data_IF_306245581676
#
_entry.id   IF_306245581676
#
_cell.length_a   1.000
_cell.length_b   1.000
_cell.length_c   1.000
_cell.angle_alpha   90.00
_cell.angle_beta   90.00
_cell.angle_gamma   90.00
#
_symmetry.space_group_name_H-M   'P 1'
#
loop_
_entity.id
_entity.type
_entity.pdbx_description
1 polymer ?
#
# COMPACT_ATOMS: atom_id res chain seq x y z
N UNK A 1 -18.89 -57.97 -8.77
CA UNK A 1 -19.20 -56.73 -9.20
C UNK A 1 -19.51 -55.54 -8.34
N UNK A 2 -18.57 -54.94 -8.57
CA UNK A 2 -18.45 -53.72 -8.36
C UNK A 2 -20.03 -52.60 -7.81
N UNK A 3 -19.31 -51.24 -7.00
CA UNK A 3 -18.11 -50.12 -6.66
C UNK A 3 -18.44 -50.32 -5.16
N UNK A 4 -17.17 -50.03 -4.60
CA UNK A 4 -16.22 -48.47 -4.50
C UNK A 4 -16.94 -47.72 -3.59
N UNK A 5 -16.04 -47.27 -2.62
CA UNK A 5 -16.23 -45.69 -2.15
C UNK A 5 -17.46 -45.29 -0.97
N UNK A 6 -16.92 -44.65 0.06
CA UNK A 6 -15.95 -43.66 0.11
C UNK A 6 -16.32 -43.26 1.75
N UNK A 7 -15.31 -43.69 2.51
CA UNK A 7 -15.48 -42.99 3.80
C UNK A 7 -14.82 -41.17 3.78
N UNK A 8 -15.39 -40.87 4.81
CA UNK A 8 -15.14 -39.07 4.25
C UNK A 8 -15.68 -38.73 5.78
N UNK A 9 -14.90 -39.23 6.98
CA UNK A 9 -15.14 -38.07 8.47
C UNK A 9 -14.79 -37.39 8.58
N UNK A 10 -15.22 -35.85 8.13
CA UNK A 10 -14.71 -34.60 8.00
C UNK A 10 -14.04 -34.16 9.73
N UNK A 11 -12.95 -34.28 9.93
CA UNK A 11 -12.21 -33.91 11.29
C UNK A 11 -12.63 -32.51 10.79
N UNK A 12 -12.58 -31.59 11.51
CA UNK A 12 -12.17 -29.98 11.41
C UNK A 12 -10.65 -29.76 11.24
N UNK A 13 -10.94 -28.96 9.71
CA UNK A 13 -9.71 -28.09 9.48
C UNK A 13 -9.96 -26.56 9.71
N UNK A 14 -10.09 -26.06 11.03
CA UNK A 14 -10.09 -24.86 11.41
C UNK A 14 -8.71 -24.29 11.66
N UNK A 15 -8.21 -25.67 12.54
CA UNK A 15 -6.79 -24.84 13.27
C UNK A 15 -5.51 -24.45 12.17
N UNK A 16 -5.58 -25.18 11.01
CA UNK A 16 -3.91 -24.59 10.02
C UNK A 16 -4.40 -23.24 9.66
N UNK A 17 -5.41 -22.41 9.65
CA UNK A 17 -4.77 -20.74 9.39
C UNK A 17 -4.37 -20.37 10.78
N UNK A 18 -4.54 -20.34 11.59
CA UNK A 18 -4.46 -19.87 12.81
C UNK A 18 -3.03 -20.49 13.37
N UNK A 19 -2.32 -21.40 13.30
CA UNK A 19 -0.92 -22.06 13.68
C UNK A 19 -0.01 -21.25 12.45
N UNK A 20 -0.45 -21.09 11.14
CA UNK A 20 -0.05 -20.55 10.13
C UNK A 20 0.12 -18.83 10.04
N UNK A 21 -0.63 -18.43 10.79
CA UNK A 21 -0.40 -16.79 10.74
C UNK A 21 0.14 -16.75 12.28
N UNK A 22 0.13 -17.19 13.19
CA UNK A 22 1.50 -17.21 14.46
C UNK A 22 2.77 -17.30 13.79
N UNK A 23 2.70 -18.45 12.93
CA UNK A 23 4.10 -18.64 12.42
C UNK A 23 5.02 -17.51 11.41
N UNK A 24 4.17 -16.83 10.62
CA UNK A 24 4.76 -15.40 10.11
C UNK A 24 5.29 -14.41 11.27
N UNK A 25 4.09 -14.13 11.70
CA UNK A 25 4.18 -13.30 13.10
C UNK A 25 5.86 -13.60 14.21
N UNK A 26 5.68 -14.80 14.46
CA UNK A 26 7.16 -15.15 14.95
C UNK A 26 8.00 -15.39 13.92
N UNK A 27 8.02 -15.26 13.01
CA UNK A 27 9.19 -15.55 11.80
C UNK A 27 9.57 -14.00 11.83
N UNK A 28 8.38 -13.05 11.62
CA UNK A 28 8.99 -11.75 11.49
C UNK A 28 9.66 -10.66 12.74
N UNK A 29 9.24 -11.59 13.92
CA UNK A 29 10.29 -11.44 15.03
C UNK A 29 11.36 -11.46 14.85
N UNK A 30 11.69 -12.69 14.77
CA UNK A 30 13.07 -13.44 14.62
C UNK A 30 14.12 -13.00 13.57
N UNK A 31 13.32 -12.38 12.69
CA UNK A 31 13.61 -11.51 11.64
C UNK A 31 14.43 -10.41 11.99
N UNK A 32 13.86 -9.15 12.62
CA UNK A 32 14.18 -8.23 13.15
C UNK A 32 15.21 -8.16 14.44
N UNK A 33 15.57 -9.70 15.14
CA UNK A 33 16.72 -10.41 16.01
C UNK A 33 18.01 -10.43 15.22
N UNK A 34 17.84 -11.66 13.90
CA UNK A 34 18.67 -11.68 13.73
C UNK A 34 19.36 -10.63 12.56
N UNK A 35 20.53 -10.46 12.51
CA UNK A 35 20.97 -9.42 12.08
C UNK A 35 21.49 -9.91 10.27
N UNK A 36 21.00 -10.37 9.53
CA UNK A 36 21.06 -11.06 8.22
C UNK A 36 21.31 -12.55 8.16
N UNK A 37 21.25 -13.00 9.26
CA UNK A 37 21.04 -14.61 9.10
C UNK A 37 20.73 -15.56 8.43
N UNK A 38 19.04 -14.79 8.27
CA UNK A 38 17.92 -15.42 7.60
C UNK A 38 18.40 -15.30 6.04
N UNK A 39 19.26 -14.64 5.46
CA UNK A 39 19.63 -15.02 3.64
C UNK A 39 19.77 -16.12 3.26
N UNK A 40 20.52 -16.88 3.75
CA UNK A 40 20.48 -18.44 2.98
C UNK A 40 18.72 -19.13 2.73
N UNK A 41 18.21 -18.18 3.76
CA UNK A 41 16.57 -19.59 3.62
C UNK A 41 15.57 -18.26 3.64
N UNK A 42 16.23 -17.38 2.93
CA UNK A 42 15.40 -16.18 2.28
C UNK A 42 14.49 -17.03 0.67
N UNK A 43 15.34 -17.80 0.13
CA UNK A 43 14.13 -18.33 -1.19
C UNK A 43 13.34 -18.99 -0.58
N UNK A 44 13.88 -20.11 0.32
CA UNK A 44 11.98 -20.91 0.79
C UNK A 44 11.10 -19.78 1.87
N UNK A 45 11.71 -19.39 2.03
CA UNK A 45 10.36 -17.74 3.17
C UNK A 45 9.73 -17.29 2.23
N UNK A 46 10.37 -16.93 1.03
CA UNK A 46 9.13 -16.26 -0.08
C UNK A 46 8.44 -17.15 -0.88
N UNK A 47 9.15 -18.22 -1.24
CA UNK A 47 7.96 -19.19 -1.69
C UNK A 47 7.52 -19.26 -0.76
N UNK A 48 6.97 -19.09 0.30
CA UNK A 48 5.93 -19.59 1.24
C UNK A 48 5.39 -18.48 1.38
N UNK A 49 6.26 -17.48 1.60
CA UNK A 49 4.91 -16.13 1.99
C UNK A 49 4.19 -15.77 -0.27
N UNK A 50 4.99 -16.17 -0.76
CA UNK A 50 4.20 -15.42 -2.30
C UNK A 50 2.92 -16.41 -2.06
N UNK A 51 2.91 -18.14 -1.30
CA UNK A 51 1.82 -19.01 -1.90
C UNK A 51 0.71 -18.57 -0.47
N UNK A 52 0.74 -17.71 0.34
CA UNK A 52 0.30 -17.56 1.23
C UNK A 52 -0.52 -16.13 1.29
N UNK A 53 0.17 -15.25 0.56
CA UNK A 53 0.08 -13.71 -0.13
C UNK A 53 -0.92 -13.85 -0.92
N UNK A 54 -0.78 -14.47 -2.09
CA UNK A 54 -1.33 -14.85 -3.28
C UNK A 54 -2.34 -16.35 -3.08
N UNK A 55 -3.07 -16.95 -2.72
CA UNK A 55 -3.00 -18.25 -2.33
C UNK A 55 -4.10 -18.43 -3.65
N UNK A 56 -4.19 -20.14 -3.99
CA UNK A 56 -4.78 -20.30 -5.22
C UNK A 56 -6.63 -20.22 -4.89
N UNK A 57 -6.63 -20.95 -3.64
CA UNK A 57 -7.77 -20.59 -2.97
C UNK A 57 -7.69 -20.12 -1.79
N UNK A 58 -9.25 -19.64 -1.14
CA UNK A 58 -8.69 -18.76 -0.40
C UNK A 58 -8.93 -17.00 0.11
N UNK A 59 -8.03 -16.47 1.35
CA UNK A 59 -8.14 -15.12 1.22
C UNK A 59 -6.57 -14.95 1.50
N UNK A 60 -5.91 -14.18 1.31
CA UNK A 60 -4.68 -13.74 1.55
C UNK A 60 -4.07 -13.62 2.85
N UNK A 61 -3.32 -13.99 3.54
CA UNK A 61 -2.89 -13.76 5.10
C UNK A 61 -2.08 -12.77 5.02
N UNK A 62 -2.77 -11.45 5.76
CA UNK A 62 -2.36 -10.01 6.31
C UNK A 62 -1.28 -10.11 7.26
N UNK A 63 -1.13 -11.55 7.90
CA UNK A 63 0.29 -11.77 8.80
C UNK A 63 1.59 -11.85 7.82
N UNK A 64 1.35 -12.45 6.90
CA UNK A 64 2.44 -12.99 6.06
C UNK A 64 2.88 -11.55 5.21
N UNK A 65 1.77 -10.60 4.86
CA UNK A 65 2.44 -9.52 4.43
C UNK A 65 2.93 -8.87 5.35
N UNK A 66 2.81 -8.62 6.93
CA UNK A 66 3.62 -8.12 7.94
C UNK A 66 4.87 -8.59 8.04
N UNK A 67 4.77 -9.65 7.41
CA UNK A 67 5.79 -10.79 8.01
C UNK A 67 7.30 -9.90 6.93
N UNK A 68 6.35 -10.04 5.28
CA UNK A 68 7.43 -9.00 4.46
C UNK A 68 7.79 -8.35 4.58
N UNK A 69 7.05 -7.25 5.21
CA UNK A 69 7.67 -5.87 5.98
C UNK A 69 8.83 -6.37 7.47
N UNK A 70 8.28 -6.94 7.61
CA UNK A 70 9.61 -7.03 8.92
C UNK A 70 11.10 -7.89 8.69
N UNK A 71 10.69 -8.86 7.88
CA UNK A 71 12.34 -9.31 7.17
C UNK A 71 12.61 -8.30 6.41
N UNK A 72 12.01 -7.22 5.75
CA UNK A 72 12.35 -6.16 4.85
C UNK A 72 12.93 -5.12 5.64
N UNK A 73 12.49 -4.99 6.36
CA UNK A 73 12.95 -4.02 7.82
C UNK A 73 14.11 -4.31 8.08
N UNK A 74 14.64 -5.86 8.57
CA UNK A 74 15.55 -6.48 9.24
C UNK A 74 16.85 -6.46 8.04
N UNK A 75 16.59 -7.17 7.31
CA UNK A 75 17.71 -7.33 5.98
C UNK A 75 17.85 -5.98 4.94
N UNK A 76 17.54 -5.05 4.98
CA UNK A 76 17.17 -4.40 3.83
C UNK A 76 17.58 -4.26 2.47
N UNK A 77 18.70 -3.99 1.51
CA UNK A 77 18.77 -4.52 0.32
C UNK A 77 19.12 -5.80 0.35
N UNK A 78 19.49 -6.78 0.92
CA UNK A 78 19.46 -8.80 0.45
C UNK A 78 18.50 -8.87 0.40
N UNK A 79 17.18 -8.23 0.64
CA UNK A 79 15.55 -8.70 0.70
C UNK A 79 15.30 -8.01 -0.98
N UNK A 80 15.94 -7.33 -1.55
CA UNK A 80 15.31 -6.55 -2.56
C UNK A 80 14.82 -7.57 -3.56
N UNK A 81 15.63 -8.32 -4.08
CA UNK A 81 15.38 -9.05 -5.03
C UNK A 81 14.12 -10.03 -4.97
N UNK A 82 14.38 -10.08 -3.66
CA UNK A 82 12.98 -11.31 -2.99
C UNK A 82 11.63 -10.62 -3.62
N UNK A 83 11.65 -9.26 -2.51
CA UNK A 83 10.53 -8.58 -2.59
C UNK A 83 9.89 -7.77 -4.36
N UNK A 84 11.03 -7.87 -5.01
CA UNK A 84 10.37 -7.59 -6.53
C UNK A 84 9.45 -9.02 -6.89
N UNK A 85 9.67 -10.02 -6.68
CA UNK A 85 9.12 -11.01 -7.17
C UNK A 85 7.75 -11.08 -6.10
N UNK A 86 7.81 -10.84 -5.14
CA UNK A 86 6.55 -10.84 -4.43
C UNK A 86 5.39 -9.50 -4.90
N UNK A 87 5.99 -8.60 -5.04
CA UNK A 87 5.48 -7.41 -5.42
C UNK A 87 4.35 -7.68 -6.25
N UNK A 88 4.19 -8.12 -7.55
CA UNK A 88 3.10 -9.14 -8.41
C UNK A 88 2.34 -9.69 -7.73
N UNK A 89 2.82 -10.58 -6.16
CA UNK A 89 1.68 -11.47 -5.58
C UNK A 89 0.89 -10.59 -4.75
N UNK A 90 1.54 -9.60 -4.12
CA UNK A 90 0.96 -8.55 -3.08
C UNK A 90 -0.11 -7.81 -3.75
N UNK A 91 0.13 -7.26 -4.94
CA UNK A 91 -0.81 -6.12 -5.38
C UNK A 91 -2.06 -7.12 -6.30
N UNK A 92 -1.63 -8.30 -6.57
CA UNK A 92 -3.03 -9.27 -6.98
C UNK A 92 -3.81 -9.16 -6.21
N UNK A 93 -3.89 -9.59 -4.44
CA UNK A 93 -4.40 -9.65 -3.45
C UNK A 93 -5.06 -8.06 -3.36
N UNK A 94 -4.61 -7.49 -3.62
CA UNK A 94 -5.88 -6.04 -3.37
C UNK A 94 -5.24 -5.12 -2.11
N UNK A 95 -6.09 -4.45 -2.09
CA UNK A 95 -5.23 -2.83 -1.25
C UNK A 95 -5.60 -3.24 0.63
N UNK A 96 -4.57 -3.30 0.92
CA UNK A 96 -4.64 -3.75 2.57
C UNK A 96 -4.01 -2.31 3.64
N UNK A 97 -4.51 -2.43 4.66
CA UNK A 97 -3.72 -1.29 5.66
C UNK A 97 -2.43 -2.00 5.68
N UNK A 98 -2.48 -3.36 5.97
CA UNK A 98 -1.70 -3.95 6.42
C UNK A 98 -0.24 -4.12 4.95
N UNK A 99 -0.79 -4.10 4.16
CA UNK A 99 0.00 -4.18 2.80
C UNK A 99 0.98 -2.29 2.55
N UNK A 100 0.21 -1.60 2.92
CA UNK A 100 0.66 -0.06 2.79
C UNK A 100 1.78 -0.26 3.65
N UNK A 101 1.71 -1.04 5.13
CA UNK A 101 2.32 -0.54 6.21
C UNK A 101 3.76 -1.48 5.76
N UNK A 102 3.22 -2.40 5.00
CA UNK A 102 4.40 -3.44 4.81
C UNK A 102 5.40 -2.77 3.42
N UNK A 103 5.08 -1.97 2.77
CA UNK A 103 5.20 -1.11 1.76
C UNK A 103 6.06 0.02 2.17
N UNK A 104 6.05 0.76 3.35
CA UNK A 104 6.14 1.70 3.85
C UNK A 104 7.51 1.09 4.16
N UNK A 105 7.73 0.20 5.61
CA UNK A 105 8.92 -0.52 5.55
C UNK A 105 9.51 -0.97 4.56
N UNK A 106 9.63 -1.60 3.63
CA UNK A 106 9.85 -1.68 2.99
C UNK A 106 10.88 -0.41 1.89
N UNK A 107 10.17 0.04 1.69
CA UNK A 107 10.71 1.36 1.20
C UNK A 107 11.92 2.08 1.56
N UNK A 108 11.43 2.52 3.21
CA UNK A 108 12.65 2.80 3.81
C UNK A 108 13.80 2.26 3.87
N UNK A 109 13.73 0.74 4.12
CA UNK A 109 14.92 -0.16 4.06
C UNK A 109 15.79 -0.45 2.76
N UNK A 110 14.56 0.14 1.75
CA UNK A 110 15.13 -0.52 0.41
C UNK A 110 14.62 0.68 -0.98
N UNK A 111 15.31 2.24 -0.74
CA UNK A 111 15.12 2.94 -1.49
C UNK A 111 14.76 2.96 -2.87
N UNK A 112 15.62 1.76 -3.08
CA UNK A 112 15.42 1.62 -5.22
C UNK A 112 14.06 1.17 -5.16
N UNK A 113 13.64 0.35 -4.40
CA UNK A 113 12.16 0.02 -5.14
C UNK A 113 10.94 1.44 -4.97
N UNK A 114 11.23 2.27 -4.51
CA UNK A 114 10.14 3.45 -4.09
C UNK A 114 9.25 3.59 -5.34
N UNK A 115 10.28 3.99 -6.73
CA UNK A 115 9.48 4.57 -7.39
C UNK A 115 8.63 3.06 -8.50
N UNK A 116 8.90 2.35 -8.09
CA UNK A 116 7.84 0.69 -8.50
C UNK A 116 7.17 0.64 -7.67
N UNK A 117 7.56 0.51 -6.52
CA UNK A 117 6.01 1.14 -5.45
C UNK A 117 5.18 2.17 -5.50
N UNK A 118 5.18 3.60 -5.59
CA UNK A 118 4.73 4.19 -6.52
C UNK A 118 3.92 4.06 -6.81
N UNK A 119 4.24 4.01 -8.13
CA UNK A 119 3.83 3.66 -9.50
C UNK A 119 2.73 2.30 -9.32
N UNK A 120 3.17 1.53 -9.04
CA UNK A 120 1.93 0.47 -8.69
C UNK A 120 0.53 0.62 -8.08
N UNK A 121 1.47 1.35 -6.50
CA UNK A 121 -0.02 2.11 -5.95
C UNK A 121 -0.88 2.90 -6.34
N UNK A 122 -0.45 3.56 -7.23
CA UNK A 122 -1.06 5.32 -7.86
C UNK A 122 -2.10 4.58 -8.51
N UNK A 123 -1.78 3.46 -9.34
CA UNK A 123 -2.62 2.34 -10.44
C UNK A 123 -3.43 1.58 -9.86
N UNK A 124 -3.27 1.36 -8.79
CA UNK A 124 -4.14 0.41 -7.58
C UNK A 124 -5.04 1.14 -6.96
N UNK A 125 -4.87 2.86 -6.54
CA UNK A 125 -5.24 3.31 -5.93
C UNK A 125 -6.55 4.12 -7.24
N UNK A 126 -5.92 4.42 -8.38
CA UNK A 126 -6.92 5.34 -9.37
C UNK A 126 -7.92 4.09 -9.58
N UNK A 127 -7.40 2.91 -9.74
CA UNK A 127 -8.44 2.24 -10.63
C UNK A 127 -9.47 1.49 -9.35
N UNK A 128 -9.50 1.64 -7.90
CA UNK A 128 -10.31 1.82 -6.74
C UNK A 128 -11.16 2.67 -6.97
N UNK A 129 -10.38 4.37 -7.27
CA UNK A 129 -11.73 5.42 -6.76
C UNK A 129 -12.22 5.34 -8.12
N UNK A 130 -11.91 5.32 -9.49
CA UNK A 130 -12.41 4.83 -10.80
C UNK A 130 -13.99 4.29 -10.48
N UNK A 131 -13.36 3.05 -9.95
CA UNK A 131 -14.78 1.72 -10.03
C UNK A 131 -15.73 2.24 -9.02
N UNK A 132 -15.62 2.68 -8.17
CA UNK A 132 -16.08 3.42 -7.15
C UNK A 132 -17.40 4.50 -7.03
N UNK A 133 -16.58 5.01 -8.29
CA UNK A 133 -17.37 6.21 -9.02
C UNK A 133 -18.51 5.89 -9.98
N UNK A 134 -17.96 4.96 -10.46
CA UNK A 134 -19.48 4.40 -11.62
C UNK A 134 -20.40 3.32 -10.40
N UNK A 135 -20.51 3.30 -9.53
CA UNK A 135 -21.15 2.20 -8.67
C UNK A 135 -22.20 3.17 -8.25
N UNK A 136 -22.38 4.26 -8.48
CA UNK A 136 -23.40 5.24 -8.26
C UNK A 136 -24.51 5.35 -9.61
N UNK A 137 -25.29 4.27 -9.68
CA UNK A 137 -26.45 4.46 -10.58
C UNK A 137 -27.43 5.61 -9.70
N UNK A 138 -28.03 6.52 -10.31
CA UNK A 138 -28.71 7.46 -9.38
C UNK A 138 -30.40 6.94 -9.66
N UNK A 139 -30.90 5.88 -9.41
CA UNK A 139 -31.93 5.29 -9.66
C UNK A 139 -32.42 4.54 -8.06
N UNK A 140 -32.81 5.71 -7.31
CA UNK A 140 -33.67 4.64 -6.18
C UNK A 140 -35.19 5.55 -6.14
N UNK A 141 -35.99 4.96 -7.54
CA UNK A 141 -37.57 4.81 -6.99
C UNK A 141 -37.91 3.28 -7.97
N UNK A 142 -38.17 2.39 -7.18
CA UNK A 142 -39.34 1.35 -7.19
C UNK A 142 -39.04 0.38 -6.16
N UNK A 143 -39.95 0.30 -4.99
CA UNK A 143 -40.64 -0.52 -4.26
C UNK A 143 -40.62 -2.12 -4.70
N UNK A 144 -39.92 -2.97 -4.10
CA UNK A 144 -40.85 -4.31 -3.96
C UNK A 144 -40.05 -5.28 -2.79
N UNK A 145 -40.79 -5.99 -2.55
CA UNK A 145 -40.68 -6.82 -1.50
C UNK A 145 -40.31 -8.52 -1.86
N UNK A 146 -39.06 -8.42 -0.57
CA UNK A 146 -39.60 -10.72 0.01
C UNK A 146 -37.99 -11.33 -0.38
N UNK A 147 -37.46 -11.57 0.25
CA UNK A 147 -37.08 -12.73 0.82
C UNK A 147 -36.08 -13.32 1.64
N UNK A 148 -36.31 -14.15 2.96
CA UNK A 148 -35.38 -13.78 3.81
C UNK A 148 -34.27 -15.56 3.08
N UNK A 149 -32.97 -15.02 2.82
CA UNK A 149 -32.04 -16.05 2.40
C UNK A 149 -30.77 -15.92 3.54
N UNK A 150 -30.72 -16.70 4.21
CA UNK A 150 -29.91 -16.94 5.29
C UNK A 150 -28.63 -17.25 4.97
N UNK A 151 -27.65 -15.66 4.91
CA UNK A 151 -26.42 -15.82 4.34
C UNK A 151 -25.40 -16.05 5.77
N UNK A 152 -25.03 -16.91 5.82
CA UNK A 152 -23.43 -16.98 6.40
C UNK A 152 -22.99 -16.42 6.87
N UNK A 153 -22.27 -16.08 7.94
CA UNK A 153 -21.33 -15.25 8.78
C UNK A 153 -19.67 -15.00 7.53
N UNK A 154 -20.06 -14.52 6.63
CA UNK A 154 -18.81 -14.48 5.77
C UNK A 154 -18.16 -13.06 6.33
N UNK A 155 -17.39 -12.88 6.58
CA UNK A 155 -16.44 -11.61 7.07
C UNK A 155 -16.26 -11.19 5.82
N UNK A 156 -16.60 -9.51 5.92
CA UNK A 156 -16.87 -8.89 5.28
C UNK A 156 -15.79 -8.58 3.71
N UNK A 157 -16.35 -8.79 2.62
CA UNK A 157 -15.20 -8.42 1.60
C UNK A 157 -15.41 -6.89 2.11
N UNK A 158 -14.55 -6.06 1.91
CA UNK A 158 -14.19 -4.95 2.78
C UNK A 158 -14.91 -4.12 1.15
N UNK A 159 -16.30 -3.40 2.25
CA UNK A 159 -17.04 -2.92 1.43
C UNK A 159 -16.46 -1.75 0.39
N UNK A 160 -17.01 -1.35 -0.73
CA UNK A 160 -16.37 -0.08 -1.26
C UNK A 160 -16.10 0.72 -1.12
N UNK A 161 -16.74 1.65 0.07
CA UNK A 161 -16.41 2.73 0.98
C UNK A 161 -15.24 2.40 1.99
N UNK A 162 -15.47 1.31 2.40
CA UNK A 162 -14.11 0.81 3.18
C UNK A 162 -12.72 0.83 1.99
N UNK A 163 -12.67 0.44 1.13
CA UNK A 163 -11.46 0.19 0.33
C UNK A 163 -11.20 1.76 -0.24
N UNK A 164 -12.11 2.39 -0.62
CA UNK A 164 -11.88 4.31 -0.66
C UNK A 164 -11.40 4.78 0.21
N UNK A 165 -11.72 4.42 1.29
CA UNK A 165 -10.66 4.97 2.45
C UNK A 165 -9.91 4.98 2.97
N UNK A 166 -9.20 3.31 2.83
CA UNK A 166 -7.84 2.94 2.26
C UNK A 166 -7.72 3.69 1.56
N UNK A 167 -7.24 3.77 0.14
CA UNK A 167 -7.18 4.20 -0.81
C UNK A 167 -6.65 5.88 -0.67
N UNK A 168 -7.81 6.66 0.00
CA UNK A 168 -7.63 7.63 0.62
C UNK A 168 -6.71 7.79 1.53
N UNK A 169 -6.66 7.48 2.58
CA UNK A 169 -5.79 7.05 3.40
C UNK A 169 -4.26 6.88 3.51
N UNK A 170 -4.35 5.95 2.27
CA UNK A 170 -3.05 5.87 1.73
C UNK A 170 -1.88 6.79 1.02
N UNK A 171 -3.35 7.77 -0.07
CA UNK A 171 -2.38 8.66 -0.61
C UNK A 171 -1.82 10.02 0.03
N UNK A 172 -2.59 9.99 1.30
CA UNK A 172 -2.09 11.07 2.51
C UNK A 172 -1.31 10.43 3.59
N UNK A 173 -0.32 9.10 3.45
CA UNK A 173 0.57 8.80 4.11
C UNK A 173 1.54 8.41 3.62
N UNK A 174 1.57 8.00 2.42
CA UNK A 174 2.77 7.16 1.31
C UNK A 174 3.10 8.47 0.65
N UNK A 175 4.60 7.83 1.04
CA UNK A 175 5.45 8.65 0.10
C UNK A 175 5.23 8.81 -1.70
N UNK A 176 4.79 9.76 -1.66
CA UNK A 176 4.82 9.86 -3.66
C UNK A 176 5.73 11.00 -4.03
N UNK A 177 6.31 11.49 -3.18
CA UNK A 177 7.38 12.22 -3.98
C UNK A 177 7.95 12.09 -5.58
N UNK A 178 8.10 13.29 -6.25
CA UNK A 178 8.31 12.75 -7.66
C UNK A 178 7.15 12.45 -9.08
N UNK A 179 5.51 12.13 -7.92
CA UNK A 179 4.80 12.60 -8.93
C UNK A 179 4.09 13.59 -8.57
N UNK A 180 2.91 13.87 -9.85
CA UNK A 180 2.23 15.11 -9.89
C UNK A 180 0.50 14.63 -8.92
N UNK A 181 1.22 14.70 -7.89
CA UNK A 181 0.04 14.39 -7.06
C UNK A 181 -1.62 15.45 -7.21
N UNK A 182 -1.27 16.69 -7.18
CA UNK A 182 -2.59 17.69 -7.28
C UNK A 182 -3.28 17.71 -8.75
N UNK A 183 -2.26 17.10 -9.19
CA UNK A 183 -3.77 16.88 -11.12
C UNK A 183 -3.95 14.89 -10.43
N UNK A 184 -3.52 14.18 -10.04
CA UNK A 184 -3.97 12.52 -9.63
C UNK A 184 -5.33 13.30 -8.41
N UNK A 185 -5.32 14.18 -7.68
CA UNK A 185 -6.29 14.42 -6.40
C UNK A 185 -7.33 15.14 -7.74
N UNK A 186 -7.14 15.55 -8.38
CA UNK A 186 -8.35 16.63 -8.88
C UNK A 186 -8.76 15.29 -10.01
N UNK A 187 -8.67 14.44 -10.46
CA UNK A 187 -9.25 13.72 -11.30
C UNK A 187 -9.96 12.23 -10.43
N UNK A 188 -9.11 11.71 -9.26
CA UNK A 188 -9.79 10.36 -8.73
C UNK A 188 -10.11 10.84 -6.85
N UNK A 189 -9.96 12.26 -6.42
CA UNK A 189 -10.48 12.40 -4.94
C UNK A 189 -11.12 13.32 -4.71
N UNK A 190 -11.38 14.66 -5.89
CA UNK A 190 -12.70 15.63 -5.60
C UNK A 190 -13.52 15.37 -5.36
N UNK A 191 -14.42 14.59 -6.23
CA UNK A 191 -15.67 14.00 -6.42
C UNK A 191 -16.07 13.31 -4.75
N UNK A 192 -14.89 12.48 -4.08
CA UNK A 192 -15.24 12.11 -2.74
C UNK A 192 -15.60 13.20 -1.78
N UNK A 193 -15.23 14.66 -1.78
CA UNK A 193 -15.40 15.54 -1.18
C UNK A 193 -17.10 15.85 -0.57
N UNK A 194 -17.88 15.22 -1.53
CA UNK A 194 -19.29 15.25 -1.69
C UNK A 194 -20.09 13.97 -1.59
N UNK A 195 -19.16 12.46 -0.87
CA UNK A 195 -19.41 11.67 -0.53
C UNK A 195 -20.61 11.91 0.40
N UNK A 196 -21.32 11.26 0.67
CA UNK A 196 -23.09 10.34 1.59
C UNK A 196 -22.44 10.02 3.10
N UNK A 197 -20.97 9.21 2.74
CA UNK A 197 -20.33 8.86 4.14
C UNK A 197 -19.32 9.67 4.61
N UNK A 198 -19.57 10.36 5.69
CA UNK A 198 -19.08 11.07 6.43
C UNK A 198 -17.45 10.49 6.56
N UNK A 199 -17.21 9.64 6.79
CA UNK A 199 -16.02 8.88 7.07
C UNK A 199 -15.43 9.34 5.86
N UNK A 200 -15.59 9.09 4.66
CA UNK A 200 -15.11 8.77 3.27
C UNK A 200 -14.60 10.36 3.44
N UNK A 201 -15.93 11.11 3.00
CA UNK A 201 -15.35 12.78 2.89
C UNK A 201 -14.59 13.45 3.91
N UNK A 202 -14.11 12.97 4.69
CA UNK A 202 -13.58 13.20 5.89
C UNK A 202 -11.86 12.95 5.54
N UNK A 203 -11.83 11.82 5.12
CA UNK A 203 -10.36 11.10 4.51
C UNK A 203 -10.06 11.76 3.06
N UNK A 204 -11.30 12.19 2.18
CA UNK A 204 -10.82 13.13 1.10
C UNK A 204 -10.36 13.99 1.42
N UNK A 205 -10.82 15.38 2.26
CA UNK A 205 -10.58 16.45 2.76
C UNK A 205 -9.09 16.37 3.26
N UNK A 206 -8.96 15.17 4.43
CA UNK A 206 -7.51 15.42 5.07
C UNK A 206 -6.67 15.20 4.06
N UNK A 207 -6.89 14.22 2.84
CA UNK A 207 -5.77 13.95 1.62
C UNK A 207 -5.84 14.64 0.79
N UNK A 208 -6.92 15.58 0.59
CA UNK A 208 -6.34 17.14 -0.78
C UNK A 208 -5.69 17.89 0.20
N UNK A 209 -5.86 18.03 1.61
CA UNK A 209 -5.02 19.11 2.54
C UNK A 209 -3.55 18.58 2.35
N UNK A 210 -3.26 17.48 2.20
CA UNK A 210 -2.05 16.87 2.90
C UNK A 210 -1.46 17.10 1.20
N UNK A 211 -1.99 16.67 0.16
CA UNK A 211 -1.32 16.72 -0.95
C UNK A 211 -0.62 18.21 -1.52
N UNK A 212 -1.97 19.04 -1.33
CA UNK A 212 -1.71 20.58 -1.26
C UNK A 212 -0.05 20.89 0.13
N UNK A 213 -0.37 20.84 1.02
CA UNK A 213 0.68 21.14 1.47
C UNK A 213 2.28 20.40 0.96
N UNK A 214 2.26 19.15 0.84
CA UNK A 214 3.53 18.45 0.32
C UNK A 214 3.87 19.35 -1.24
N UNK A 215 2.91 20.17 -1.88
CA UNK A 215 3.18 20.47 -3.38
C UNK A 215 3.67 22.12 -2.67
N UNK A 216 3.30 22.77 -1.83
CA UNK A 216 3.76 24.07 -1.11
C UNK A 216 4.92 23.30 -0.88
N UNK A 217 5.23 22.74 -0.22
CA UNK A 217 6.54 22.29 0.63
C UNK A 217 7.73 22.25 -0.16
N UNK A 218 7.33 21.59 -1.39
CA UNK A 218 8.64 21.42 -2.69
C UNK A 218 8.37 22.93 -3.08
N UNK A 219 7.79 23.93 -3.35
CA UNK A 219 7.56 24.88 -4.00
C UNK A 219 8.76 25.86 -3.10
N UNK A 220 8.31 25.83 -1.62
CA UNK A 220 9.10 26.89 -0.81
C UNK A 220 10.83 26.31 -1.04
N UNK A 221 10.61 25.00 -0.85
CA UNK A 221 12.33 24.55 -0.51
C UNK A 221 12.96 24.97 -2.04
N UNK A 222 12.65 25.18 -3.13
CA UNK A 222 12.76 25.89 -4.43
C UNK A 222 13.19 27.18 -4.46
N UNK A 223 12.29 27.92 -4.39
CA UNK A 223 12.31 29.18 -3.94
C UNK A 223 13.66 29.85 -3.20
N UNK A 224 13.78 28.81 -2.01
CA UNK A 224 14.63 28.83 -0.90
C UNK A 224 16.41 28.96 -1.85
N UNK A 225 15.87 27.73 -2.61
CA UNK A 225 17.34 27.79 -3.42
C UNK A 225 17.81 28.66 -4.64
N UNK A 226 17.09 28.73 -4.99
CA UNK A 226 17.21 30.17 -6.00
C UNK A 226 17.42 31.34 -4.92
N UNK A 227 17.48 31.19 -4.14
CA UNK A 227 17.63 32.82 -2.88
C UNK A 227 18.63 32.81 -2.60
N UNK A 228 19.50 31.61 -2.62
CA UNK A 228 21.42 31.21 -2.38
C UNK A 228 22.09 31.34 -3.48
N UNK A 229 21.77 31.30 -4.53
CA UNK A 229 22.98 31.53 -5.95
C UNK A 229 22.81 32.73 -5.91
N UNK A 230 22.03 33.99 -6.14
CA UNK A 230 21.77 35.06 -6.30
C UNK A 230 22.44 35.97 -5.39
N UNK A 231 23.01 35.47 -4.14
CA UNK A 231 23.91 36.06 -3.09
C UNK A 231 25.66 35.57 -3.23
N UNK A 232 26.10 35.15 -4.56
CA UNK A 232 27.46 34.61 -4.95
C UNK A 232 28.37 35.75 -5.89
N UNK A 233 27.67 36.37 -6.13
CA UNK A 233 28.42 37.69 -7.25
C UNK A 233 28.23 38.97 -7.06
N UNK A 234 28.91 39.18 -5.67
CA UNK A 234 28.97 40.59 -5.15
C UNK A 234 29.92 41.08 -4.44
N UNK A 235 31.40 40.89 -4.70
CA UNK A 235 32.72 41.56 -4.58
C UNK A 235 33.69 41.17 -5.26
N UNK A 236 34.02 42.23 -6.39
CA UNK A 236 35.20 42.83 -7.33
C UNK A 236 35.30 43.98 -6.58
N UNK A 237 36.48 43.69 -5.91
CA UNK A 237 37.40 44.80 -5.47
C UNK A 237 38.16 45.64 -6.30
N UNK A 238 37.75 46.76 -6.30
CA UNK A 238 38.78 47.75 -6.78
C UNK A 238 40.05 47.79 -6.13
N UNK A 239 41.03 47.35 -6.77
CA UNK A 239 42.43 47.42 -6.30
C UNK A 239 43.31 48.80 -7.56
N UNK A 240 43.95 49.83 -7.24
CA UNK A 240 44.61 50.72 -7.51
C UNK A 240 45.98 50.18 -7.85
N UNK A 241 46.43 50.33 -9.00
CA UNK A 241 47.72 50.08 -9.62
C UNK A 241 48.73 51.59 -10.53
N UNK A 242 48.85 52.32 -9.60
CA UNK A 242 50.33 53.12 -10.49
C UNK A 242 51.13 52.63 -11.96
N UNK A 243 51.23 53.20 -12.70
CA UNK A 243 52.28 54.25 -12.66
C UNK A 243 52.69 54.92 -14.29
N UNK A 244 52.55 55.79 -14.86
CA UNK A 244 54.25 56.19 -15.51
C UNK A 244 54.02 58.06 -15.69
#
# INVERSE_FOLDING_TARGET
MKDRFLGDGWLHEEGGGQERSSGFIALGEIAGTLDGELTNYLPTITSHLRDTIAPRRGRPSLEALACVGNIAKAMGQTMERHVRGLLDSTFSSGLYLTLVEALEQITESNPPLLPTIQNRLLKCISTILSRSHHSMPRLSAFVSQGNITMVTPQVPKLSGSALVQISLRTLARFNFEGHDLPVFAREFVVVYLEDDDRATRKDAALCCCKLLANSLSVISSTQFCLSRINCASGKRRRRLVEEV
#
